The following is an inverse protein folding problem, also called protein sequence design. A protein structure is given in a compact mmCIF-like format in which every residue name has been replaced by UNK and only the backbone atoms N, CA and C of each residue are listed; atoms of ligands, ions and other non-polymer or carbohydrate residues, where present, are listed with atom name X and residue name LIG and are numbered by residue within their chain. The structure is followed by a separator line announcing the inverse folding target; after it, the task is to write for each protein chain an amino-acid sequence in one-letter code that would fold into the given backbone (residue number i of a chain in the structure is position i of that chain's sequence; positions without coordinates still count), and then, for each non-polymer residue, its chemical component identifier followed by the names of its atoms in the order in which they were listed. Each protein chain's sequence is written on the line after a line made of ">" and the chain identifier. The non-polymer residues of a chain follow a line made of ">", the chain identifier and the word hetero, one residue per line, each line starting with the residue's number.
data_IF_921079973055
#
_entry.id   IF_921079973055
#
_cell.length_a   1.000
_cell.length_b   1.000
_cell.length_c   1.000
_cell.angle_alpha   90.00
_cell.angle_beta   90.00
_cell.angle_gamma   90.00
#
_symmetry.space_group_name_H-M   'P 1'
#
loop_
_entity.id
_entity.type
_entity.pdbx_description
1 polymer ?
#
# COMPACT_ATOMS: atom_id res chain seq x y z
N UNK A 1 -14.16 -12.48 5.20
CA UNK A 1 -12.99 -11.46 4.02
C UNK A 1 -12.29 -12.49 3.70
N UNK A 2 -11.57 -12.63 2.48
CA UNK A 2 -10.84 -13.34 1.87
C UNK A 2 -9.11 -12.59 1.80
N UNK A 3 -8.20 -12.23 1.73
CA UNK A 3 -7.20 -11.57 1.60
C UNK A 3 -6.36 -12.19 0.52
N UNK A 4 -5.73 -11.91 -0.16
CA UNK A 4 -4.30 -12.64 -1.54
C UNK A 4 -3.61 -11.59 -1.44
N UNK A 5 -2.62 -11.64 -1.11
CA UNK A 5 -1.05 -10.55 -1.04
C UNK A 5 -0.36 -11.26 -2.40
N UNK A 6 0.26 -10.61 -3.23
CA UNK A 6 0.88 -10.94 -4.40
C UNK A 6 1.97 -9.96 -5.05
N UNK A 7 3.00 -10.53 -4.92
CA UNK A 7 3.51 -9.54 -6.43
C UNK A 7 3.40 -8.63 -7.57
N UNK A 8 3.31 -7.74 -7.23
CA UNK A 8 3.04 -6.82 -8.34
C UNK A 8 3.84 -5.65 -9.00
N UNK A 9 5.21 -6.23 -9.52
CA UNK A 9 6.19 -5.48 -9.74
C UNK A 9 5.83 -4.22 -11.23
N UNK A 10 6.24 -3.50 -11.15
CA UNK A 10 6.29 -2.42 -12.06
C UNK A 10 7.44 -2.55 -12.55
N UNK A 11 7.72 -1.55 -13.84
CA UNK A 11 8.92 -0.93 -14.27
C UNK A 11 9.49 0.14 -13.38
N UNK A 12 8.92 0.87 -13.53
CA UNK A 12 9.12 1.96 -12.44
C UNK A 12 8.97 1.77 -10.92
N UNK A 13 8.70 0.50 -10.52
CA UNK A 13 8.72 0.59 -8.85
C UNK A 13 8.98 -1.55 -8.90
N UNK A 14 9.50 -1.84 -8.64
CA UNK A 14 9.96 -3.19 -8.68
C UNK A 14 9.26 -4.18 -6.96
N UNK A 15 9.47 -2.72 -6.29
CA UNK A 15 8.94 -3.06 -4.74
C UNK A 15 7.15 -2.97 -4.62
N UNK A 16 6.29 -3.91 -5.39
CA UNK A 16 5.03 -3.26 -4.79
C UNK A 16 4.15 -4.36 -5.09
N UNK A 17 3.29 -5.00 -4.39
CA UNK A 17 2.67 -5.64 -3.96
C UNK A 17 1.12 -5.38 -4.22
N UNK A 18 0.11 -6.36 -4.27
CA UNK A 18 -1.16 -6.32 -4.57
C UNK A 18 -1.94 -7.07 -3.63
N UNK A 19 -2.86 -6.21 -3.22
CA UNK A 19 -3.62 -7.02 -1.81
C UNK A 19 -4.79 -6.98 -2.17
N UNK A 20 -5.39 -7.99 -2.70
CA UNK A 20 -7.00 -8.32 -3.00
C UNK A 20 -7.46 -8.65 -2.42
N UNK A 21 -8.95 -7.90 -1.78
CA UNK A 21 -9.94 -8.36 -0.91
C UNK A 21 -11.09 -8.61 -1.40
N UNK A 22 -11.57 -10.05 -0.76
CA UNK A 22 -13.08 -10.44 -1.00
C UNK A 22 -13.73 -10.45 0.03
N UNK A 23 -14.94 -9.69 0.31
CA UNK A 23 -15.81 -9.61 1.06
C UNK A 23 -17.18 -10.43 0.57
N UNK A 24 -18.10 -11.27 1.67
CA UNK A 24 -19.58 -11.61 1.08
C UNK A 24 -19.98 -10.69 1.34
N UNK A 25 -21.09 -11.01 -0.24
CA UNK A 25 -22.17 -10.20 -1.14
C UNK A 25 -21.51 -9.18 -1.98
N UNK A 26 -20.23 -10.27 -2.56
CA UNK A 26 -19.83 -9.47 -3.73
C UNK A 26 -18.75 -8.37 -3.83
N UNK A 27 -18.41 -7.86 -2.28
CA UNK A 27 -17.60 -6.90 -2.20
C UNK A 27 -16.47 -6.90 -2.97
N UNK A 28 -15.66 -6.38 -3.56
CA UNK A 28 -14.05 -6.62 -3.89
C UNK A 28 -13.23 -5.64 -4.31
N UNK A 29 -12.35 -5.21 -3.60
CA UNK A 29 -10.75 -4.26 -3.56
C UNK A 29 -9.70 -5.02 -3.75
N UNK A 30 -9.01 -3.96 -4.44
CA UNK A 30 -7.47 -4.26 -4.81
C UNK A 30 -6.40 -2.71 -4.53
N UNK A 31 -5.95 -3.19 -3.30
CA UNK A 31 -4.85 -2.08 -3.09
C UNK A 31 -3.29 -2.48 -3.68
N UNK A 32 -2.57 -1.33 -3.75
CA UNK A 32 -1.48 -1.62 -4.05
C UNK A 32 -0.63 -1.42 -2.84
N UNK A 33 0.48 -2.07 -2.25
CA UNK A 33 1.29 -1.16 -1.58
C UNK A 33 2.59 -1.40 -1.85
N UNK A 34 3.16 0.08 -2.21
CA UNK A 34 4.54 0.02 -2.63
C UNK A 34 5.34 0.76 -1.68
N UNK A 35 6.80 0.10 -1.60
CA UNK A 35 7.85 0.38 -1.28
C UNK A 35 8.51 1.31 -1.38
N UNK A 36 8.98 2.07 -0.84
CA UNK A 36 10.16 3.09 -1.15
C UNK A 36 11.33 3.36 0.21
N UNK A 37 12.68 3.49 -0.78
CA UNK A 37 13.17 3.45 0.42
C UNK A 37 14.90 4.45 -0.12
N UNK A 38 15.31 4.86 0.43
CA UNK A 38 16.77 5.78 -0.20
C UNK A 38 16.74 6.97 -0.52
N UNK A 39 17.48 7.57 -1.17
CA UNK A 39 17.25 8.95 -1.54
C UNK A 39 16.16 9.42 -1.81
N UNK A 40 15.10 8.61 -1.86
CA UNK A 40 13.80 9.01 -2.51
C UNK A 40 12.98 9.58 -1.59
N UNK A 41 13.58 9.27 -0.24
CA UNK A 41 13.12 10.10 0.99
C UNK A 41 13.38 11.26 1.46
N UNK A 42 14.44 11.33 0.93
CA UNK A 42 15.24 12.25 1.36
C UNK A 42 14.51 14.34 1.08
N UNK A 43 13.84 14.00 0.14
CA UNK A 43 12.61 15.51 0.33
C UNK A 43 11.58 15.76 1.33
N UNK A 44 10.90 14.25 1.75
CA UNK A 44 10.02 14.44 2.81
C UNK A 44 10.38 14.48 4.02
N UNK A 45 11.73 14.18 4.35
CA UNK A 45 12.01 13.64 5.77
C UNK A 45 13.59 14.41 6.33
N UNK A 46 14.31 15.01 5.18
CA UNK A 46 15.13 15.53 5.18
C UNK A 46 15.67 16.38 6.93
N UNK A 47 14.53 17.48 7.11
CA UNK A 47 14.16 17.93 8.18
C UNK A 47 14.69 17.35 9.50
N UNK A 48 14.41 16.20 9.34
CA UNK A 48 14.66 14.83 10.69
C UNK A 48 15.47 14.22 10.61
N UNK A 49 16.09 13.61 9.43
CA UNK A 49 17.18 12.52 9.54
C UNK A 49 17.78 13.11 8.06
N UNK A 50 19.19 12.66 8.43
CA UNK A 50 20.43 12.98 7.15
C UNK A 50 20.10 11.96 5.68
N UNK A 51 20.50 12.67 5.12
CA UNK A 51 20.37 11.05 3.35
C UNK A 51 21.52 9.54 3.70
N UNK A 52 22.26 9.81 4.52
CA UNK A 52 22.72 8.90 5.27
C UNK A 52 22.17 7.64 5.91
N UNK A 53 21.34 7.97 6.99
CA UNK A 53 20.18 7.55 7.69
C UNK A 53 18.76 6.86 7.22
N UNK A 54 18.47 7.60 5.87
CA UNK A 54 17.79 7.23 4.94
C UNK A 54 17.89 6.13 4.01
N UNK A 55 19.70 5.85 3.34
CA UNK A 55 19.50 5.20 2.24
C UNK A 55 19.52 3.89 2.77
N UNK A 56 20.26 3.51 4.01
CA UNK A 56 20.73 2.30 4.43
C UNK A 56 19.06 1.18 5.63
N UNK A 57 18.44 1.93 5.80
CA UNK A 57 17.55 1.04 6.56
C UNK A 57 16.16 1.70 6.33
N UNK A 58 15.59 2.33 6.23
CA UNK A 58 14.84 3.22 6.22
C UNK A 58 13.69 2.96 4.89
N UNK A 59 12.72 2.42 5.05
CA UNK A 59 11.69 1.99 3.78
C UNK A 59 10.20 2.79 4.48
N UNK A 60 9.48 3.91 3.31
CA UNK A 60 8.28 4.54 3.46
C UNK A 60 7.09 3.49 2.77
N UNK A 61 6.28 2.83 3.18
CA UNK A 61 5.04 1.81 2.53
C UNK A 61 4.18 2.92 2.60
N UNK A 62 3.51 3.49 1.16
CA UNK A 62 2.57 3.54 0.68
C UNK A 62 1.26 2.34 0.46
N UNK A 63 -0.19 3.21 0.63
CA UNK A 63 -0.85 1.57 0.60
C UNK A 63 -2.33 2.67 -0.09
N UNK A 64 -2.67 2.35 -1.48
CA UNK A 64 -3.80 3.17 -2.11
C UNK A 64 -4.58 1.80 -2.62
N UNK A 65 -5.98 1.95 -2.79
CA UNK A 65 -6.98 1.53 -3.63
C UNK A 65 -6.72 1.83 -5.30
N UNK A 66 -6.46 0.70 -5.44
CA UNK A 66 -6.45 0.69 -7.32
C UNK A 66 -7.01 1.41 -8.02
N UNK A 67 -8.22 1.59 -7.58
CA UNK A 67 -9.27 2.34 -7.88
C UNK A 67 -8.92 3.86 -7.97
N UNK A 68 -8.47 4.52 -6.44
CA UNK A 68 -8.19 5.61 -6.33
C UNK A 68 -6.55 5.96 -7.29
N UNK A 69 -6.01 5.34 -7.38
CA UNK A 69 -4.72 5.53 -8.71
C UNK A 69 -5.42 5.99 -9.94
N UNK A 70 -6.35 4.90 -10.79
CA UNK A 70 -6.09 4.69 -12.14
C UNK A 70 -8.01 5.37 -12.53
N UNK A 71 -8.67 5.35 -11.51
CA UNK A 71 -10.09 6.34 -12.22
C UNK A 71 -9.94 7.21 -12.64
N UNK A 72 -9.75 8.60 -11.67
CA UNK A 72 -9.88 9.83 -12.16
C UNK A 72 -8.82 10.92 -11.62
N UNK A 73 -9.13 11.97 -12.72
CA UNK A 73 -8.55 13.38 -12.78
C UNK A 73 -9.21 13.99 -11.52
N UNK A 74 -8.50 14.85 -10.55
CA UNK A 74 -9.12 15.53 -9.66
C UNK A 74 -9.33 15.21 -8.52
N UNK A 75 -9.86 16.49 -7.90
CA UNK A 75 -10.85 16.14 -6.58
C UNK A 75 -11.07 14.77 -5.92
N UNK A 76 -12.03 14.15 -6.73
CA UNK A 76 -12.15 12.80 -6.66
C UNK A 76 -11.50 11.82 -5.76
N UNK A 77 -10.22 12.00 -5.93
CA UNK A 77 -9.28 10.68 -5.56
C UNK A 77 -9.21 10.96 -3.86
N UNK A 78 -10.11 11.54 -3.42
CA UNK A 78 -10.15 11.35 -1.67
C UNK A 78 -11.53 11.17 -1.33
N UNK A 79 -12.63 11.17 -2.44
CA UNK A 79 -13.33 10.38 -2.41
C UNK A 79 -14.19 8.83 -2.33
N UNK A 80 -14.49 8.41 -1.45
CA UNK A 80 -14.51 6.56 -1.53
C UNK A 80 -14.91 6.04 -2.43
N UNK A 81 -14.01 4.92 -3.29
CA UNK A 81 -14.03 4.71 -4.56
C UNK A 81 -14.67 3.34 -4.07
N UNK A 82 -14.49 2.94 -3.54
CA UNK A 82 -14.85 0.88 -2.58
C UNK A 82 -15.45 1.09 -1.20
N UNK A 83 -16.47 1.54 -0.90
CA UNK A 83 -17.23 1.36 -0.09
C UNK A 83 -17.29 0.06 0.41
N UNK A 84 -16.20 -0.71 1.14
CA UNK A 84 -16.05 -1.75 1.27
C UNK A 84 -16.65 -2.36 2.48
N UNK A 85 -17.27 -1.13 3.22
CA UNK A 85 -17.78 -0.86 4.47
C UNK A 85 -16.72 -1.98 5.55
N UNK A 86 -15.86 -1.29 5.48
CA UNK A 86 -15.18 -2.12 6.93
C UNK A 86 -15.34 -1.92 8.30
N UNK A 87 -15.63 -2.75 9.31
CA UNK A 87 -15.72 -2.92 10.09
C UNK A 87 -14.27 -2.87 11.24
N UNK A 88 -14.04 -2.33 12.10
CA UNK A 88 -12.50 -2.23 13.04
C UNK A 88 -11.86 -4.02 12.90
N UNK A 89 -12.62 -5.21 13.03
CA UNK A 89 -11.84 -6.22 12.89
C UNK A 89 -11.31 -6.29 11.52
N UNK A 90 -12.62 -6.29 10.51
CA UNK A 90 -11.99 -6.47 8.71
C UNK A 90 -10.68 -5.09 8.26
N UNK A 91 -10.92 -3.76 9.18
CA UNK A 91 -9.64 -3.26 9.13
C UNK A 91 -8.32 -3.60 9.92
N UNK A 92 -8.27 -4.33 10.83
CA UNK A 92 -7.00 -5.06 11.34
C UNK A 92 -7.05 -6.03 10.72
N UNK A 93 -8.14 -7.21 10.19
CA UNK A 93 -7.69 -7.89 9.09
C UNK A 93 -6.93 -7.69 8.05
N UNK A 94 -7.48 -6.47 7.36
CA UNK A 94 -6.78 -6.22 6.37
C UNK A 94 -5.03 -5.26 6.41
N UNK A 95 -5.02 -4.92 7.52
CA UNK A 95 -3.90 -4.34 7.82
C UNK A 95 -2.24 -5.53 7.87
N UNK A 96 -3.14 -6.28 9.13
CA UNK A 96 -1.80 -7.68 9.37
C UNK A 96 -2.21 -9.18 8.39
N UNK A 97 -3.20 -9.11 7.61
CA UNK A 97 -3.27 -10.51 6.52
C UNK A 97 -2.92 -9.82 5.42
N UNK A 98 -2.94 -8.85 4.99
CA UNK A 98 -2.48 -7.58 3.63
C UNK A 98 -1.45 -7.09 3.43
N UNK A 99 -1.17 -6.19 4.42
CA UNK A 99 -0.10 -4.98 4.57
C UNK A 99 0.93 -5.73 5.18
N UNK A 100 0.69 -5.79 6.31
CA UNK A 100 2.24 -6.86 7.15
C UNK A 100 2.97 -7.87 6.27
N UNK A 101 2.18 -8.97 5.97
CA UNK A 101 2.50 -9.71 4.90
C UNK A 101 3.24 -9.36 3.64
N UNK A 102 3.05 -8.03 2.78
CA UNK A 102 3.59 -7.54 2.43
C UNK A 102 4.99 -6.85 2.49
N UNK A 103 4.93 -6.11 3.96
CA UNK A 103 6.05 -5.53 4.31
C UNK A 103 6.73 -7.03 4.79
N UNK A 104 6.60 -7.95 5.37
CA UNK A 104 7.74 -9.38 5.94
C UNK A 104 8.29 -9.73 4.12
N UNK A 105 7.45 -9.92 3.64
CA UNK A 105 7.74 -10.51 2.47
C UNK A 105 9.11 -9.68 1.95
N UNK A 106 9.24 -8.69 1.93
CA UNK A 106 10.45 -7.59 1.48
C UNK A 106 11.20 -7.92 2.80
N UNK A 107 11.00 -7.75 3.53
CA UNK A 107 12.21 -8.26 4.69
C UNK A 107 12.86 -9.48 4.76
N UNK A 108 12.55 -10.62 4.09
CA UNK A 108 13.25 -11.70 3.80
C UNK A 108 13.49 -11.82 2.56
#
# INVERSE_FOLDING_TARGET
>A
MRIQVREFASDKNPLRYLVSVDKPGGLQSEYVVEFKGGAVLVPYLDSYYTEAELSENTLMVDFFDIQALYSISGLQKFERYTDMHYDEEELERLFVEGIAVAILDLAS
#
